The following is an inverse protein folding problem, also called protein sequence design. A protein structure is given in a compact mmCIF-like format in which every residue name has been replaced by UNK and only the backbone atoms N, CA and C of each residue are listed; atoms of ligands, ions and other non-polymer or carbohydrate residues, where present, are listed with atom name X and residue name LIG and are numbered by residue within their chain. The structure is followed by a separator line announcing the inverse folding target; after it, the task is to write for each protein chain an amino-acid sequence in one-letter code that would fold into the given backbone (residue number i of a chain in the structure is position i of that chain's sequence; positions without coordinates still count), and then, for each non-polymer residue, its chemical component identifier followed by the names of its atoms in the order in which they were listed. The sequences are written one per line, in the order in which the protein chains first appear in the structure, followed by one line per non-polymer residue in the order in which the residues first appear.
data_IF_422763464056
#
_entry.id   IF_422763464056
#
_cell.length_a   1.000
_cell.length_b   1.000
_cell.length_c   1.000
_cell.angle_alpha   90.00
_cell.angle_beta   90.00
_cell.angle_gamma   90.00
#
_symmetry.space_group_name_H-M   'P 1'
#
loop_
_entity.id
_entity.type
_entity.pdbx_description
1 polymer ?
#
# COMPACT_ATOMS: atom_id res chain seq x y z
N UNK A 1 13.81 -14.06 -3.40
CA UNK A 1 12.15 -14.02 -4.54
C UNK A 1 12.73 -14.67 -5.43
N UNK A 2 12.00 -15.45 -6.46
CA UNK A 2 12.07 -16.45 -7.35
C UNK A 2 12.19 -15.43 -8.72
N UNK A 3 13.00 -15.77 -9.68
CA UNK A 3 13.07 -14.87 -10.58
C UNK A 3 12.21 -14.52 -11.77
N UNK A 4 11.31 -15.53 -11.70
CA UNK A 4 9.99 -15.64 -12.79
C UNK A 4 8.82 -15.04 -11.78
N UNK A 5 8.19 -13.57 -12.63
CA UNK A 5 7.63 -13.16 -11.85
C UNK A 5 6.10 -13.32 -11.93
N UNK A 6 5.18 -13.19 -10.82
CA UNK A 6 3.81 -13.38 -10.59
C UNK A 6 3.60 -14.40 -10.71
N UNK A 7 3.36 -15.47 -9.50
CA UNK A 7 2.90 -16.50 -9.85
C UNK A 7 1.08 -16.70 -10.25
N UNK A 8 0.41 -15.93 -9.05
CA UNK A 8 -0.97 -16.43 -9.25
C UNK A 8 -1.95 -14.34 -8.87
N UNK A 9 -2.54 -14.40 -9.25
CA UNK A 9 -3.86 -13.40 -8.45
C UNK A 9 -4.29 -13.74 -7.40
N UNK A 10 -4.68 -13.77 -6.54
CA UNK A 10 -5.13 -14.07 -5.31
C UNK A 10 -5.95 -13.01 -4.19
N UNK A 11 -7.52 -13.28 -4.02
CA UNK A 11 -7.98 -11.73 -3.47
C UNK A 11 -7.74 -11.52 -1.89
N UNK A 12 -7.39 -9.81 -2.51
CA UNK A 12 -6.73 -8.98 -0.90
C UNK A 12 -7.05 -9.81 0.49
N UNK A 13 -8.42 -9.94 0.24
CA UNK A 13 -8.92 -10.37 1.96
C UNK A 13 -8.00 -11.76 2.25
N UNK A 14 -7.50 -12.43 1.11
CA UNK A 14 -7.41 -14.28 1.37
C UNK A 14 -5.50 -13.95 1.93
N UNK A 15 -5.18 -12.80 0.48
CA UNK A 15 -3.86 -12.73 1.15
C UNK A 15 -3.63 -11.93 2.29
N UNK A 16 -4.27 -10.71 2.99
CA UNK A 16 -3.78 -10.44 4.12
C UNK A 16 -4.37 -11.34 5.81
N UNK A 17 -5.22 -12.44 5.40
CA UNK A 17 -5.56 -13.27 6.23
C UNK A 17 -4.72 -14.35 6.35
N UNK A 18 -4.30 -14.82 5.35
CA UNK A 18 -2.91 -16.34 5.11
C UNK A 18 -1.69 -15.59 5.41
N UNK A 19 -1.40 -14.25 4.86
CA UNK A 19 -0.02 -13.68 5.47
C UNK A 19 0.87 -13.75 4.38
N UNK A 20 0.11 -14.11 3.22
CA UNK A 20 0.60 -14.15 1.76
C UNK A 20 1.67 -12.65 1.28
N UNK A 21 2.59 -13.41 0.61
CA UNK A 21 3.66 -12.34 0.23
C UNK A 21 3.21 -11.28 -1.29
N UNK A 22 2.61 -10.43 -1.39
CA UNK A 22 2.07 -9.17 -1.97
C UNK A 22 2.88 -7.89 -2.14
N UNK A 23 2.71 -7.48 -3.44
CA UNK A 23 3.03 -6.18 -3.75
C UNK A 23 2.42 -4.84 -3.23
N UNK A 24 3.16 -4.08 -3.10
CA UNK A 24 2.44 -2.70 -2.10
C UNK A 24 3.50 -1.00 -2.83
N UNK A 25 2.57 -0.12 -3.08
CA UNK A 25 3.49 1.09 -2.60
C UNK A 25 2.91 1.72 -1.88
N UNK A 26 4.12 2.41 -1.28
CA UNK A 26 4.26 3.24 -0.31
C UNK A 26 4.36 4.82 -0.77
N UNK A 27 3.92 5.91 -0.44
CA UNK A 27 4.54 6.90 -1.21
C UNK A 27 4.07 7.87 0.43
N UNK A 28 5.51 8.82 0.26
CA UNK A 28 5.44 10.14 1.39
C UNK A 28 5.07 11.67 0.52
N UNK A 29 4.31 11.92 1.64
CA UNK A 29 4.03 13.69 0.88
C UNK A 29 4.98 14.33 2.32
N UNK A 30 6.06 15.01 1.55
CA UNK A 30 6.65 16.44 2.48
C UNK A 30 6.86 17.68 2.00
N UNK A 31 5.84 18.32 2.67
CA UNK A 31 6.63 19.99 2.24
C UNK A 31 7.29 20.61 2.83
N UNK A 32 8.11 20.86 1.50
CA UNK A 32 9.22 21.64 2.10
C UNK A 32 9.06 22.89 2.71
N UNK A 33 8.68 23.93 2.46
CA UNK A 33 7.57 24.93 2.61
C UNK A 33 7.58 25.04 4.25
N UNK A 34 7.10 24.13 4.81
CA UNK A 34 6.63 23.80 5.95
C UNK A 34 7.64 22.88 6.89
N UNK A 35 8.15 22.21 6.13
CA UNK A 35 9.18 21.06 7.09
C UNK A 35 8.34 19.71 7.45
N UNK A 36 6.75 19.84 6.96
CA UNK A 36 6.02 19.03 7.67
C UNK A 36 6.01 17.74 6.98
N UNK A 37 5.62 15.98 7.42
CA UNK A 37 5.38 15.13 6.55
C UNK A 37 3.92 14.93 6.75
N UNK A 38 3.12 14.63 5.93
CA UNK A 38 1.65 14.12 5.56
C UNK A 38 1.43 12.72 5.81
N UNK A 39 0.76 12.81 7.04
CA UNK A 39 0.37 11.25 8.07
C UNK A 39 -0.88 11.14 7.35
N UNK A 40 -1.61 10.00 7.18
CA UNK A 40 -2.84 9.38 7.33
C UNK A 40 -3.30 8.82 8.28
N UNK A 41 -4.64 9.51 8.96
CA UNK A 41 -5.24 8.81 9.23
C UNK A 41 -6.56 8.08 9.26
N UNK A 42 -6.45 6.65 9.28
CA UNK A 42 -7.32 5.79 8.87
C UNK A 42 -9.01 5.92 9.75
N UNK A 43 -9.61 6.07 8.55
CA UNK A 43 -10.99 6.26 8.69
C UNK A 43 -11.45 5.11 9.63
N UNK A 44 -12.67 5.01 10.36
CA UNK A 44 -13.28 4.58 11.65
C UNK A 44 -13.73 3.08 10.63
N UNK A 45 -13.99 3.13 9.73
CA UNK A 45 -15.02 1.69 8.83
C UNK A 45 -13.71 0.96 8.24
N UNK A 46 -12.27 1.31 8.28
CA UNK A 46 -11.40 0.23 7.40
C UNK A 46 -11.39 -1.19 8.10
N UNK A 47 -11.29 -1.90 7.23
CA UNK A 47 -11.05 -3.29 7.79
C UNK A 47 -10.22 -3.62 8.69
N UNK A 48 -8.65 -2.70 8.89
CA UNK A 48 -7.74 -3.08 9.32
C UNK A 48 -6.94 -1.46 9.84
N UNK A 49 -6.42 -1.56 10.98
CA UNK A 49 -5.85 -0.19 11.10
C UNK A 49 -6.64 0.94 11.79
N UNK A 50 -7.68 0.73 11.89
CA UNK A 50 -8.81 1.78 11.88
C UNK A 50 -8.38 2.77 13.21
N UNK A 51 -8.68 4.31 12.90
CA UNK A 51 -8.76 5.35 13.48
C UNK A 51 -7.06 5.12 13.73
N UNK A 52 -6.04 4.72 13.18
CA UNK A 52 -4.37 5.02 13.40
C UNK A 52 -3.40 5.29 12.53
N UNK A 53 -2.57 6.64 12.64
CA UNK A 53 -1.70 7.04 11.66
C UNK A 53 -0.55 6.36 11.02
N UNK A 54 -0.89 6.71 9.57
CA UNK A 54 -0.04 5.44 8.74
C UNK A 54 0.84 6.37 7.58
N UNK A 55 0.92 5.90 6.75
CA UNK A 55 1.60 6.44 5.78
C UNK A 55 0.77 7.48 4.95
N UNK A 56 1.59 8.53 4.45
CA UNK A 56 1.16 9.59 3.34
C UNK A 56 -0.25 8.67 2.61
N UNK A 57 0.39 7.83 1.76
CA UNK A 57 -0.93 7.14 0.78
C UNK A 57 -0.18 5.53 0.65
N UNK A 58 -1.40 4.62 0.92
CA UNK A 58 -0.60 3.26 0.49
C UNK A 58 -1.31 2.44 -0.36
N UNK A 59 -1.23 1.32 -1.41
CA UNK A 59 -2.14 0.40 -1.63
C UNK A 59 -1.59 -0.48 -2.58
N UNK A 60 -2.21 -1.21 -3.02
CA UNK A 60 -2.09 -2.73 -3.70
C UNK A 60 -1.47 -2.51 -5.39
N UNK A 61 -0.28 -3.48 -5.79
CA UNK A 61 -0.37 -3.30 -7.21
C UNK A 61 -0.90 -4.14 -7.98
N UNK A 62 -1.72 -4.07 -8.73
CA UNK A 62 -2.07 -4.83 -9.69
C UNK A 62 -1.26 -5.83 -10.85
N UNK A 63 -1.33 -7.25 -10.81
CA UNK A 63 -0.29 -7.74 -11.69
C UNK A 63 -0.28 -7.05 -12.94
N UNK A 64 1.15 -6.80 -13.86
CA UNK A 64 1.34 -6.01 -14.94
C UNK A 64 0.87 -4.33 -14.70
N UNK A 65 0.87 -4.02 -13.26
CA UNK A 65 1.29 -2.52 -13.37
C UNK A 65 2.62 -1.84 -12.58
N UNK A 66 3.19 -0.92 -12.83
CA UNK A 66 3.93 -0.65 -12.82
C UNK A 66 4.07 -0.33 -11.45
N UNK A 67 5.00 0.08 -10.75
CA UNK A 67 4.81 0.96 -9.13
C UNK A 67 4.95 2.31 -9.43
N UNK A 68 5.37 2.86 -10.21
CA UNK A 68 5.48 4.36 -10.77
C UNK A 68 4.22 4.40 -11.24
N UNK A 69 3.25 4.19 -11.79
CA UNK A 69 2.00 4.21 -12.40
C UNK A 69 1.24 4.28 -11.39
N UNK A 70 1.33 3.45 -10.88
CA UNK A 70 0.09 3.26 -9.20
C UNK A 70 0.40 4.54 -8.05
N UNK A 71 1.49 5.28 -8.39
CA UNK A 71 2.03 5.98 -7.17
C UNK A 71 1.57 7.18 -7.82
N UNK A 72 1.32 7.17 -8.91
CA UNK A 72 0.51 8.66 -9.55
C UNK A 72 -0.78 9.03 -9.15
#
# INVERSE_FOLDING_TARGET
MPSDGYTVTVPRTKVHRDGDCHRAVHVWIYCESTRELLLQRHADYKDSRTGQWDISSAGHISVGDSSLSFAR
#
